data_IF_834277394320
#
_entry.id   IF_834277394320
#
_cell.length_a   1.000
_cell.length_b   1.000
_cell.length_c   1.000
_cell.angle_alpha   90.00
_cell.angle_beta   90.00
_cell.angle_gamma   90.00
#
_symmetry.space_group_name_H-M   'P 1'
#
loop_
_entity.id
_entity.type
_entity.pdbx_description
1 polymer ?
#
# COMPACT_ATOMS: atom_id res chain seq x y z
N UNK A 1 2.60 -8.69 -3.84
CA UNK A 1 3.21 -9.58 -5.11
C UNK A 1 3.43 -11.06 -4.46
N UNK A 2 4.43 -11.14 -3.74
CA UNK A 2 5.52 -12.33 -3.62
C UNK A 2 4.58 -12.88 -3.02
N UNK A 3 3.81 -12.59 -2.16
CA UNK A 3 2.94 -13.30 -0.78
C UNK A 3 1.53 -14.16 -1.47
N UNK A 4 1.28 -12.58 -2.62
CA UNK A 4 -0.03 -13.33 -3.08
C UNK A 4 0.22 -14.98 -4.32
N UNK A 5 1.77 -14.98 -4.49
CA UNK A 5 2.28 -15.95 -5.81
C UNK A 5 2.36 -17.30 -4.63
N UNK A 6 2.46 -17.05 -3.43
CA UNK A 6 3.11 -18.29 -2.58
C UNK A 6 4.78 -18.32 -2.84
N UNK A 7 5.36 -17.14 -3.27
CA UNK A 7 7.08 -17.19 -3.29
C UNK A 7 7.69 -17.36 -1.85
N UNK A 8 8.55 -18.27 -1.26
CA UNK A 8 8.72 -18.36 -0.49
C UNK A 8 10.23 -17.18 -0.37
N UNK A 9 10.45 -16.82 -1.26
CA UNK A 9 11.67 -16.22 -1.50
C UNK A 9 11.62 -14.60 -2.84
N UNK A 10 12.10 -13.61 -2.31
CA UNK A 10 12.01 -12.51 -3.14
C UNK A 10 13.36 -11.87 -3.95
N UNK A 11 13.50 -11.95 -5.33
CA UNK A 11 14.98 -11.56 -6.10
C UNK A 11 14.94 -9.72 -6.04
N UNK A 12 16.07 -9.55 -5.63
CA UNK A 12 16.51 -8.10 -5.87
C UNK A 12 17.00 -7.78 -6.92
N UNK A 13 16.98 -6.45 -7.52
CA UNK A 13 17.16 -5.86 -8.78
C UNK A 13 18.55 -6.67 -9.20
N UNK A 14 19.66 -6.70 -8.15
CA UNK A 14 21.02 -7.15 -8.53
C UNK A 14 21.06 -8.64 -8.43
N UNK A 15 19.82 -9.32 -8.42
CA UNK A 15 19.81 -10.74 -8.53
C UNK A 15 20.15 -11.36 -7.06
N UNK A 16 20.11 -10.85 -5.62
CA UNK A 16 20.66 -11.79 -4.68
C UNK A 16 18.30 -12.02 -4.25
N UNK A 17 19.06 -13.17 -3.99
CA UNK A 17 17.84 -13.69 -3.40
C UNK A 17 17.27 -13.47 -1.53
N UNK A 18 16.58 -13.25 -1.35
CA UNK A 18 16.32 -13.02 0.44
C UNK A 18 14.76 -13.73 0.70
N UNK A 19 14.68 -14.44 1.48
CA UNK A 19 13.12 -15.10 2.33
C UNK A 19 12.70 -13.81 2.83
N UNK A 20 11.20 -13.96 1.95
CA UNK A 20 10.04 -13.15 2.00
C UNK A 20 9.92 -12.58 3.26
N UNK A 21 9.73 -13.47 4.38
CA UNK A 21 9.42 -13.30 5.66
C UNK A 21 10.46 -12.40 6.42
N UNK A 22 11.93 -12.50 5.80
CA UNK A 22 12.95 -11.52 6.40
C UNK A 22 12.99 -9.95 5.94
N UNK A 23 12.59 -9.85 4.18
CA UNK A 23 12.15 -8.55 3.48
C UNK A 23 11.03 -8.19 4.61
N UNK A 24 10.14 -8.84 4.81
CA UNK A 24 8.40 -8.00 5.50
C UNK A 24 9.23 -7.77 6.38
N UNK A 25 9.82 -8.42 7.44
CA UNK A 25 9.97 -8.49 8.64
C UNK A 25 10.92 -7.00 9.17
N UNK A 26 12.18 -7.40 8.51
CA UNK A 26 12.75 -6.00 8.21
C UNK A 26 12.13 -4.91 7.94
N UNK A 27 11.24 -4.52 6.99
CA UNK A 27 11.07 -3.57 6.52
C UNK A 27 9.68 -3.47 7.54
N UNK A 28 9.17 -3.81 8.37
CA UNK A 28 8.01 -3.57 9.11
C UNK A 28 8.65 -3.00 10.58
N UNK A 29 9.76 -3.77 11.09
CA UNK A 29 10.82 -3.02 12.19
C UNK A 29 11.16 -1.59 11.40
N UNK A 30 11.63 -1.18 10.64
CA UNK A 30 12.40 -0.21 9.95
C UNK A 30 10.85 1.07 10.11
N UNK A 31 9.85 0.65 9.55
CA UNK A 31 8.75 1.23 9.57
C UNK A 31 8.37 1.64 11.30
N UNK A 32 7.98 0.51 11.97
CA UNK A 32 7.74 0.75 13.31
C UNK A 32 8.93 1.83 14.09
N UNK A 33 10.04 1.51 13.99
CA UNK A 33 11.09 2.62 14.69
C UNK A 33 10.85 3.81 14.31
N UNK A 34 10.73 4.45 12.70
CA UNK A 34 10.41 5.36 12.38
C UNK A 34 9.48 5.83 13.29
N UNK A 35 8.24 5.15 13.32
CA UNK A 35 6.95 5.67 14.02
C UNK A 35 6.95 6.25 14.84
N UNK A 36 8.12 5.08 16.04
CA UNK A 36 8.23 5.34 17.38
C UNK A 36 9.07 6.76 17.73
N UNK A 37 10.29 6.88 17.17
CA UNK A 37 11.13 7.86 16.83
C UNK A 37 9.77 9.22 16.63
N UNK A 38 9.28 9.40 15.27
CA UNK A 38 8.06 10.61 14.98
C UNK A 38 7.62 11.15 16.19
N UNK A 39 6.60 9.88 16.97
CA UNK A 39 5.81 9.58 18.31
C UNK A 39 6.80 10.56 19.58
N UNK A 40 8.03 10.28 19.46
CA UNK A 40 9.02 10.62 20.97
C UNK A 40 9.07 12.23 20.74
N UNK A 41 9.53 12.37 19.40
CA UNK A 41 9.48 13.91 18.90
C UNK A 41 8.61 14.47 19.35
N UNK A 42 7.22 14.50 18.60
CA UNK A 42 5.92 14.88 19.48
C UNK A 42 5.50 15.12 20.62
N UNK A 43 5.68 13.92 21.11
CA UNK A 43 4.86 13.58 22.57
C UNK A 43 5.72 13.35 23.96
N UNK A 44 7.11 13.67 23.51
CA UNK A 44 8.11 13.48 24.66
C UNK A 44 8.17 11.33 25.14
N UNK A 45 9.35 11.59 25.27
CA UNK A 45 10.04 9.99 25.61
C UNK A 45 9.52 8.97 26.30
N UNK A 46 9.33 10.29 27.78
CA UNK A 46 8.35 9.37 28.86
C UNK A 46 7.20 9.13 29.00
N UNK A 47 6.43 9.69 27.40
CA UNK A 47 4.86 9.15 27.11
C UNK A 47 4.89 8.35 26.36
N UNK A 48 6.09 7.58 25.51
CA UNK A 48 5.83 7.04 24.22
C UNK A 48 6.92 5.76 24.79
N UNK A 49 6.26 5.07 25.47
CA UNK A 49 6.56 3.69 26.24
C UNK A 49 6.29 2.29 24.90
N UNK A 50 6.82 1.31 24.46
CA UNK A 50 6.75 0.64 23.13
C UNK A 50 5.38 -0.59 23.98
N UNK A 51 5.83 -0.80 24.91
CA UNK A 51 4.86 -1.68 25.90
C UNK A 51 3.55 -1.12 25.48
N UNK A 52 3.34 0.37 25.72
CA UNK A 52 1.19 0.98 25.94
C UNK A 52 1.29 1.01 24.51
N UNK A 53 2.00 0.71 23.21
CA UNK A 53 1.61 0.69 21.38
C UNK A 53 0.79 -0.08 21.60
N UNK A 54 -0.10 0.41 20.71
CA UNK A 54 -1.43 -0.77 19.82
C UNK A 54 -0.89 -0.26 18.46
N UNK A 55 -0.70 -1.65 17.94
CA UNK A 55 -0.25 -1.74 16.41
C UNK A 55 -1.64 -1.64 15.44
N UNK A 56 -2.01 -1.30 14.15
CA UNK A 56 -2.78 -1.48 13.31
C UNK A 56 -2.00 -1.52 12.12
N UNK A 57 -2.15 -2.92 11.78
CA UNK A 57 -1.13 -3.36 10.35
C UNK A 57 -2.42 -3.59 9.18
N UNK A 58 -2.36 -2.44 8.22
CA UNK A 58 -3.22 -2.60 7.29
C UNK A 58 -3.15 -3.82 6.17
N UNK A 59 -3.84 -4.44 5.82
CA UNK A 59 -3.63 -5.87 4.70
C UNK A 59 -4.85 -5.46 3.77
N UNK A 60 -4.86 -5.99 2.29
CA UNK A 60 -5.57 -5.66 1.48
C UNK A 60 -7.19 -7.11 1.51
N UNK A 61 -8.21 -6.46 1.29
CA UNK A 61 -9.32 -7.32 1.45
C UNK A 61 -9.07 -9.11 1.00
N UNK A 62 -8.90 -9.29 -0.11
CA UNK A 62 -8.28 -10.55 -0.67
C UNK A 62 -7.49 -11.44 -0.08
N UNK A 63 -7.01 -10.74 0.57
CA UNK A 63 -5.76 -11.80 1.38
C UNK A 63 -6.26 -12.79 1.99
N UNK A 64 -6.14 -14.38 1.85
CA UNK A 64 -6.32 -14.97 2.71
C UNK A 64 -5.67 -15.28 4.27
N UNK A 65 -6.22 -15.96 4.95
CA UNK A 65 -5.79 -16.25 6.29
C UNK A 65 -4.46 -16.31 6.68
N UNK A 66 -3.86 -17.43 5.70
CA UNK A 66 -2.54 -17.53 5.54
C UNK A 66 -1.90 -16.72 5.43
N UNK A 67 -2.10 -15.52 4.84
CA UNK A 67 -1.34 -14.54 4.19
C UNK A 67 -1.44 -13.36 5.77
N UNK A 68 -2.49 -13.19 6.50
CA UNK A 68 -2.85 -12.59 7.32
C UNK A 68 -2.06 -13.10 8.44
N UNK A 69 -2.02 -14.39 8.58
CA UNK A 69 -1.11 -15.01 9.94
C UNK A 69 0.44 -15.04 9.49
N UNK A 70 0.35 -14.76 8.22
CA UNK A 70 2.17 -14.21 7.62
C UNK A 70 2.11 -13.30 8.46
N UNK A 71 1.82 -12.26 8.01
CA UNK A 71 2.27 -10.76 8.50
C UNK A 71 1.67 -10.37 10.30
N UNK A 72 1.22 -11.47 10.95
CA UNK A 72 1.29 -11.55 12.13
C UNK A 72 2.88 -11.84 12.56
N UNK A 73 3.45 -12.78 11.97
CA UNK A 73 4.65 -13.80 12.29
C UNK A 73 5.50 -12.74 12.30
N UNK A 74 5.26 -12.04 11.13
CA UNK A 74 6.15 -10.75 10.43
C UNK A 74 5.94 -9.83 11.59
N UNK A 75 5.14 -9.59 12.20
CA UNK A 75 5.50 -8.51 13.09
C UNK A 75 6.07 -8.63 14.21
N UNK A 76 5.63 -10.30 14.41
CA UNK A 76 6.73 -11.08 15.86
C UNK A 76 8.17 -10.80 15.53
N UNK A 77 8.34 -11.29 14.03
CA UNK A 77 9.83 -11.33 14.01
C UNK A 77 10.53 -10.01 14.16
N UNK A 78 9.71 -8.60 13.57
CA UNK A 78 9.82 -7.30 13.48
C UNK A 78 10.01 -6.89 14.79
N UNK A 79 9.59 -7.75 15.56
CA UNK A 79 9.74 -6.97 17.41
C UNK A 79 8.74 -6.16 17.74
N UNK A 80 7.48 -5.71 16.54
CA UNK A 80 6.55 -5.06 17.04
C UNK A 80 5.44 -5.73 18.09
N UNK A 81 5.43 -6.76 17.94
CA UNK A 81 4.79 -7.38 19.26
C UNK A 81 5.53 -8.89 19.92
N UNK A 82 5.02 -9.47 21.03
CA UNK A 82 5.84 -10.51 21.68
C UNK A 82 5.21 -11.83 20.80
N UNK A 83 4.23 -11.64 20.60
CA UNK A 83 3.30 -12.76 19.63
C UNK A 83 2.65 -12.25 19.05
N UNK A 84 2.14 -13.59 18.05
CA UNK A 84 0.69 -13.24 16.92
C UNK A 84 -0.21 -13.13 17.15
N UNK A 85 -0.54 -13.60 18.16
CA UNK A 85 -2.11 -13.24 18.84
C UNK A 85 -2.40 -12.27 19.79
N UNK A 86 -0.81 -11.36 19.94
CA UNK A 86 -0.99 -10.34 20.86
C UNK A 86 -1.73 -9.29 20.46
N UNK A 87 -2.96 -8.97 21.59
CA UNK A 87 -4.19 -8.18 21.61
C UNK A 87 -3.59 -6.46 21.47
N UNK A 88 -1.96 -6.42 21.32
CA UNK A 88 -1.53 -5.53 21.07
C UNK A 88 -1.80 -4.97 19.29
N UNK A 89 -1.68 -6.02 18.70
CA UNK A 89 -1.69 -6.40 17.12
C UNK A 89 -2.95 -6.75 16.44
N UNK A 90 -3.45 -5.64 16.19
CA UNK A 90 -4.82 -5.47 15.07
C UNK A 90 -4.20 -5.68 13.78
N UNK A 91 -4.92 -6.45 12.68
CA UNK A 91 -4.98 -6.07 11.07
C UNK A 91 -6.79 -5.44 11.05
N UNK A 92 -6.26 -4.65 9.90
CA UNK A 92 -7.46 -3.63 9.66
C UNK A 92 -7.76 -4.46 7.62
N UNK A 93 -8.65 -4.85 7.38
CA UNK A 93 -8.43 -4.40 5.74
C UNK A 93 -8.44 -3.38 5.13
N UNK A 94 -7.60 -3.24 4.29
CA UNK A 94 -7.59 -1.53 3.76
C UNK A 94 -9.27 -0.38 3.49
N UNK A 95 -9.72 -1.51 2.81
CA UNK A 95 -10.85 -0.83 2.32
C UNK A 95 -11.66 -0.42 3.67
N UNK A 96 -11.51 -1.06 4.74
CA UNK A 96 -12.23 -0.79 6.02
C UNK A 96 -11.51 0.77 6.90
N UNK A 97 -10.25 0.70 6.49
CA UNK A 97 -9.95 1.40 6.91
C UNK A 97 -10.20 3.25 5.86
N UNK A 98 -9.95 2.94 5.02
CA UNK A 98 -10.77 3.57 4.29
C UNK A 98 -11.53 4.97 3.94
N UNK A 99 -12.84 3.49 4.13
CA UNK A 99 -14.09 3.87 4.74
C UNK A 99 -14.23 4.77 5.87
N UNK A 100 -13.43 4.10 6.87
CA UNK A 100 -13.73 4.87 7.97
C UNK A 100 -12.98 6.45 7.88
N UNK A 101 -11.48 6.83 7.13
CA UNK A 101 -11.10 7.63 7.01
C UNK A 101 -12.18 9.06 5.99
N UNK A 102 -12.49 8.15 5.21
CA UNK A 102 -13.54 8.64 4.56
C UNK A 102 -14.69 9.24 4.90
N UNK A 103 -15.35 8.53 6.10
CA UNK A 103 -16.57 9.33 6.95
C UNK A 103 -16.00 10.72 8.03
N UNK A 104 -14.65 10.11 8.56
CA UNK A 104 -14.13 10.99 9.17
C UNK A 104 -14.01 12.42 8.54
N UNK A 105 -13.52 12.46 7.05
CA UNK A 105 -13.28 13.49 6.33
C UNK A 105 -13.97 13.98 5.80
N UNK A 106 -15.40 13.40 6.09
CA UNK A 106 -16.42 14.06 5.69
C UNK A 106 -16.93 15.23 6.10
N UNK A 107 -16.71 16.93 5.63
CA UNK A 107 -17.36 18.12 5.69
C UNK A 107 -18.49 18.70 6.27
N UNK A 108 -19.09 17.79 4.88
CA UNK A 108 -20.47 18.23 5.04
C UNK A 108 -21.83 17.68 5.74
N UNK A 109 -22.21 17.76 6.76
CA UNK A 109 -23.23 17.13 7.27
C UNK A 109 -24.35 16.49 6.35
N UNK A 110 -24.59 16.93 5.29
CA UNK A 110 -25.93 16.71 4.45
C UNK A 110 -25.08 14.98 4.28
N UNK A 111 -24.10 14.83 3.61
CA UNK A 111 -23.31 13.83 2.67
C UNK A 111 -23.31 12.65 4.18
N UNK A 112 -22.65 13.43 5.49
CA UNK A 112 -22.71 12.53 6.42
C UNK A 112 -23.83 11.93 6.92
N UNK A 113 -24.66 12.54 6.95
CA UNK A 113 -25.62 12.44 7.28
C UNK A 113 -26.57 10.50 6.28
N UNK A 114 -26.18 11.26 4.99
CA UNK A 114 -26.72 10.27 4.12
C UNK A 114 -26.03 8.77 4.55
N UNK A 115 -24.72 8.53 5.02
CA UNK A 115 -23.75 7.24 5.22
C UNK A 115 -24.48 7.03 6.89
N UNK A 116 -25.58 6.26 6.41
CA UNK A 116 -26.70 6.13 7.83
C UNK A 116 -26.46 4.26 7.83
N UNK A 117 -27.13 3.84 8.82
CA UNK A 117 -27.97 2.55 8.99
C UNK A 117 -28.17 2.04 7.93
N UNK A 118 -27.88 1.14 7.14
CA UNK A 118 -28.25 0.41 5.81
C UNK A 118 -27.69 1.06 4.54
N UNK A 119 -27.19 1.76 4.64
CA UNK A 119 -25.95 2.47 3.18
C UNK A 119 -25.06 1.44 2.70
N UNK A 120 -25.32 1.41 1.65
CA UNK A 120 -24.25 0.60 0.84
C UNK A 120 -23.09 1.32 0.31
N UNK A 121 -21.94 0.80 0.74
CA UNK A 121 -20.77 2.08 0.24
C UNK A 121 -19.78 0.64 -0.47
N UNK A 122 -19.14 1.34 -1.53
CA UNK A 122 -18.31 1.10 -2.63
C UNK A 122 -17.42 1.47 -2.52
N UNK A 123 -16.63 1.05 -2.19
CA UNK A 123 -14.55 1.48 -1.68
C UNK A 123 -14.38 0.74 -3.38
N UNK A 124 -13.50 1.59 -3.90
CA UNK A 124 -12.30 1.28 -5.52
C UNK A 124 -11.22 2.26 -5.14
N UNK A 125 -9.92 1.15 -4.57
CA UNK A 125 -8.92 1.12 -4.07
C UNK A 125 -7.84 0.93 -5.07
N UNK A 126 -7.11 2.05 -5.86
CA UNK A 126 -6.28 1.93 -6.60
C UNK A 126 -5.17 1.99 -6.45
N UNK A 127 -4.61 0.57 -5.80
CA UNK A 127 -3.05 1.28 -5.47
C UNK A 127 -1.90 1.10 -6.17
N UNK A 128 -0.80 0.82 -5.77
CA UNK A 128 0.29 0.74 -6.73
C UNK A 128 0.26 -0.58 -7.39
N UNK A 129 0.05 -1.41 -6.83
CA UNK A 129 0.43 -3.27 -7.46
C UNK A 129 -1.04 -3.64 -7.76
N UNK A 130 -2.21 -3.44 -7.00
CA UNK A 130 -3.36 -3.82 -7.67
C UNK A 130 -4.72 -2.74 -7.65
N UNK A 131 -6.03 -3.43 -7.75
CA UNK A 131 -7.19 -2.20 -7.84
C UNK A 131 -8.14 -3.54 -7.22
N UNK A 132 -8.08 -2.97 -6.16
CA UNK A 132 -9.64 -3.86 -5.57
C UNK A 132 -10.61 -3.04 -5.34
N UNK A 133 -12.09 -3.92 -4.58
CA UNK A 133 -13.69 -3.13 -4.83
C UNK A 133 -13.92 -3.91 -3.73
N UNK A 134 -14.60 -3.37 -2.96
CA UNK A 134 -15.38 -4.12 -1.64
C UNK A 134 -16.48 -3.66 -2.02
N UNK A 135 -17.63 -4.24 -1.53
CA UNK A 135 -18.97 -3.69 -1.36
C UNK A 135 -19.59 -3.87 -0.07
N UNK A 136 -19.77 -2.65 0.97
CA UNK A 136 -20.16 -2.70 2.24
C UNK A 136 -21.83 -2.45 2.51
N UNK A 137 -22.55 -3.01 3.51
CA UNK A 137 -23.47 -2.35 3.80
C UNK A 137 -23.02 -2.26 5.60
N UNK A 138 -23.38 -0.89 5.93
CA UNK A 138 -23.23 -0.07 6.91
C UNK A 138 -24.06 -0.33 7.91
N UNK A 139 -23.96 -0.45 8.95
CA UNK A 139 -24.89 -1.26 10.11
C UNK A 139 -24.60 -0.29 11.35
N UNK A 140 -24.39 0.71 10.93
CA UNK A 140 -24.00 2.16 12.58
C UNK A 140 -24.56 3.06 12.28
N UNK A 141 -24.76 4.12 12.95
CA UNK A 141 -25.49 5.56 12.55
C UNK A 141 -24.32 6.46 12.39
N UNK A 142 -24.01 7.57 11.92
CA UNK A 142 -23.39 8.68 11.21
C UNK A 142 -22.10 8.54 12.93
N UNK A 143 -22.93 9.01 14.15
CA UNK A 143 -22.11 8.99 15.42
C UNK A 143 -22.03 7.65 16.34
N UNK A 144 -22.41 6.78 15.86
CA UNK A 144 -21.70 5.57 16.27
C UNK A 144 -20.53 4.68 15.45
N UNK A 145 -19.56 4.07 16.40
CA UNK A 145 -18.42 3.47 16.07
C UNK A 145 -18.78 2.99 14.78
N UNK A 146 -17.59 3.10 13.73
CA UNK A 146 -17.56 2.24 12.16
C UNK A 146 -18.16 0.78 12.37
N UNK A 147 -19.10 0.39 11.91
CA UNK A 147 -19.68 -1.30 11.72
C UNK A 147 -20.16 -1.31 10.25
N UNK A 148 -19.28 -2.18 9.74
CA UNK A 148 -19.75 -2.98 8.40
C UNK A 148 -19.89 -3.93 7.98
N UNK A 149 -20.41 -4.65 6.83
CA UNK A 149 -20.85 -5.96 6.62
C UNK A 149 -20.80 -6.13 5.30
N UNK A 150 -19.75 -6.83 5.02
CA UNK A 150 -19.05 -7.51 3.38
C UNK A 150 -20.75 -7.77 2.64
N UNK A 151 -21.17 -7.05 1.56
CA UNK A 151 -22.46 -7.58 0.87
C UNK A 151 -22.44 -8.43 -0.33
N UNK A 152 -21.06 -8.33 -1.34
CA UNK A 152 -20.78 -9.18 -2.26
C UNK A 152 -19.19 -9.23 -1.86
N UNK A 153 -18.39 -10.73 -2.58
CA UNK A 153 -17.23 -11.14 -2.12
C UNK A 153 -16.61 -10.16 -2.86
N UNK A 154 -15.76 -9.44 -1.84
CA UNK A 154 -14.48 -8.57 -2.78
C UNK A 154 -13.75 -8.98 -3.93
N UNK A 155 -13.94 -7.90 -4.66
CA UNK A 155 -12.84 -8.57 -6.23
C UNK A 155 -12.06 -7.56 -6.75
N UNK A 156 -10.61 -8.42 -7.26
CA UNK A 156 -9.64 -7.48 -7.69
C UNK A 156 -8.67 -8.03 -7.15
N UNK A 157 -7.58 -7.56 -6.62
CA UNK A 157 -6.50 -8.17 -6.85
C UNK A 157 -5.80 -8.56 -8.00
N UNK A 158 -6.52 -8.12 -8.89
CA UNK A 158 -6.10 -8.18 -10.65
C UNK A 158 -4.50 -7.18 -10.65
N UNK A 159 -3.15 -7.19 -10.93
CA UNK A 159 -1.99 -6.31 -11.71
C UNK A 159 -2.54 -5.08 -12.40
N UNK A 160 -3.17 -4.35 -11.96
CA UNK A 160 -3.48 -3.24 -12.04
C UNK A 160 -3.09 -1.82 -12.00
N UNK A 161 -2.48 -1.95 -10.56
CA UNK A 161 -2.24 -0.81 -10.09
C UNK A 161 -1.28 -0.21 -10.94
N UNK A 162 -1.08 1.15 -10.28
CA UNK A 162 -0.10 2.15 -10.69
C UNK A 162 1.42 1.50 -11.75
N UNK A 163 2.13 0.25 -10.48
CA UNK A 163 2.92 -0.10 -11.45
C UNK A 163 3.12 -0.60 -12.94
N UNK A 164 1.48 -1.31 -13.03
CA UNK A 164 1.27 -1.70 -14.52
C UNK A 164 1.23 -0.87 -15.46
N UNK A 165 1.44 0.97 -15.27
CA UNK A 165 1.35 2.29 -15.81
C UNK A 165 3.56 1.87 -16.27
N UNK A 166 4.24 2.03 -14.79
CA UNK A 166 5.60 1.87 -14.95
C UNK A 166 5.89 1.15 -15.84
N UNK A 167 5.70 -0.41 -15.44
CA UNK A 167 5.93 -1.54 -16.73
C UNK A 167 5.78 -1.21 -18.32
N UNK A 168 4.61 -0.54 -18.58
CA UNK A 168 4.47 0.06 -20.23
C UNK A 168 5.06 0.81 -20.19
N UNK A 169 5.66 1.78 -19.70
CA UNK A 169 6.68 2.61 -19.54
C UNK A 169 8.43 2.02 -19.94
N UNK A 170 8.34 0.84 -19.38
CA UNK A 170 9.61 0.44 -19.93
C UNK A 170 9.10 -0.69 -21.12
N UNK A 171 8.35 -0.66 -21.07
CA UNK A 171 7.82 -1.73 -22.45
C UNK A 171 8.40 -0.52 -23.63
N UNK A 172 7.65 0.28 -23.50
CA UNK A 172 7.59 1.80 -24.37
C UNK A 172 9.35 2.19 -25.02
N UNK A 173 9.98 2.25 -23.88
CA UNK A 173 11.54 2.58 -23.74
C UNK A 173 11.87 1.33 -24.60
N UNK A 174 12.24 0.52 -24.19
CA UNK A 174 12.89 -0.74 -24.96
C UNK A 174 12.41 -0.85 -26.29
N UNK A 175 11.15 -0.36 -26.73
CA UNK A 175 10.53 -0.34 -28.49
C UNK A 175 11.19 1.21 -29.30
N UNK A 176 11.30 1.72 -27.55
CA UNK A 176 11.87 3.68 -28.62
C UNK A 176 13.24 3.49 -29.01
N UNK A 177 14.40 2.65 -27.58
CA UNK A 177 15.44 3.00 -28.34
C UNK A 177 16.37 1.99 -28.42
N UNK A 178 17.44 1.90 -29.50
CA UNK A 178 18.26 1.34 -29.97
C UNK A 178 18.67 0.66 -29.11
N UNK A 179 18.66 -0.98 -29.31
CA UNK A 179 19.52 -2.02 -28.60
C UNK A 179 20.62 -1.57 -27.76
N UNK A 180 21.66 -1.17 -28.01
CA UNK A 180 22.45 -0.49 -27.12
C UNK A 180 22.16 0.71 -26.28
N UNK A 181 21.41 1.59 -26.65
CA UNK A 181 20.88 2.39 -25.47
C UNK A 181 20.42 1.92 -24.91
N UNK A 182 19.42 0.95 -24.76
CA UNK A 182 18.56 0.11 -23.71
C UNK A 182 19.27 -0.65 -22.67
N UNK A 183 20.12 -1.40 -23.39
CA UNK A 183 20.89 -2.00 -22.91
C UNK A 183 21.95 -1.22 -21.66
N UNK A 184 22.51 -0.38 -22.10
CA UNK A 184 23.44 0.77 -21.32
C UNK A 184 22.18 1.54 -20.14
N UNK A 185 20.91 1.76 -20.82
CA UNK A 185 19.90 1.74 -19.96
C UNK A 185 19.64 1.04 -18.72
N UNK A 186 19.40 -0.55 -18.86
CA UNK A 186 19.40 -1.39 -18.22
C UNK A 186 20.36 -2.07 -16.93
N UNK A 187 21.42 -2.04 -18.01
CA UNK A 187 22.62 -1.74 -16.62
C UNK A 187 23.18 -0.55 -16.06
N UNK A 188 22.98 0.32 -15.96
CA UNK A 188 23.31 1.19 -15.11
C UNK A 188 21.90 1.99 -14.17
N UNK A 189 21.59 1.15 -13.26
CA UNK A 189 21.16 1.51 -11.93
C UNK A 189 20.53 3.09 -11.96
N UNK A 190 21.86 3.38 -11.59
CA UNK A 190 21.16 5.19 -11.25
C UNK A 190 20.87 5.55 -12.79
N UNK A 191 20.99 5.76 -13.47
CA UNK A 191 20.42 6.43 -15.18
C UNK A 191 19.09 5.64 -14.68
N UNK A 192 18.53 4.60 -14.51
CA UNK A 192 17.36 3.76 -14.62
C UNK A 192 15.84 4.40 -13.71
N UNK A 193 17.07 4.29 -12.34
CA UNK A 193 15.94 5.03 -11.01
C UNK A 193 15.75 6.52 -11.74
N UNK A 194 16.88 7.61 -11.89
CA UNK A 194 16.30 8.67 -12.78
C UNK A 194 15.54 9.20 -13.54
N UNK A 195 15.10 8.23 -14.70
CA UNK A 195 14.18 7.96 -15.26
C UNK A 195 12.91 7.53 -15.31
N UNK A 196 12.70 6.58 -14.49
CA UNK A 196 11.47 6.03 -13.44
C UNK A 196 11.43 7.17 -12.42
N UNK A 197 12.22 7.79 -11.73
CA UNK A 197 11.58 8.91 -10.91
C UNK A 197 11.10 10.14 -11.09
N UNK A 198 11.58 10.45 -12.58
CA UNK A 198 10.71 11.67 -13.54
C UNK A 198 9.58 11.03 -13.89
N UNK A 199 9.53 10.15 -14.75
CA UNK A 199 8.36 9.04 -14.98
C UNK A 199 7.17 9.45 -13.90
N UNK A 200 7.59 8.85 -13.14
CA UNK A 200 6.52 9.06 -11.41
C UNK A 200 5.64 10.22 -11.29
N UNK A 201 6.59 11.65 -11.47
CA UNK A 201 6.33 13.00 -11.35
C UNK A 201 5.43 13.80 -12.77
N UNK A 202 5.84 13.04 -13.76
CA UNK A 202 4.87 13.05 -14.81
C UNK A 202 3.60 12.57 -15.01
N UNK A 203 3.86 11.10 -14.58
CA UNK A 203 2.63 10.48 -14.32
C UNK A 203 1.42 10.65 -13.47
N UNK A 204 2.30 11.47 -12.22
CA UNK A 204 0.92 12.24 -11.04
C UNK A 204 0.68 13.52 -11.47
N UNK A 205 1.14 14.06 -12.77
CA UNK A 205 1.09 15.48 -13.03
C UNK A 205 0.23 15.36 -14.49
N UNK A 206 -0.39 14.15 -15.19
CA UNK A 206 -1.03 13.96 -16.27
C UNK A 206 -2.24 14.24 -16.09
N UNK A 207 -2.75 15.00 -17.08
CA UNK A 207 -4.26 15.48 -17.07
C UNK A 207 -4.66 15.30 -18.94
N UNK A 208 -5.46 14.41 -18.84
CA UNK A 208 -5.84 13.58 -20.58
C UNK A 208 -6.40 15.09 -21.28
N UNK A 209 -6.69 15.22 -22.39
CA UNK A 209 -6.44 15.83 -22.97
C UNK A 209 -5.85 17.36 -23.32
N UNK A 210 -4.91 17.55 -22.42
CA UNK A 210 -3.89 18.53 -22.28
C UNK A 210 -2.86 19.03 -23.52
N UNK A 211 -3.44 19.81 -23.95
CA UNK A 211 -2.35 20.59 -25.19
C UNK A 211 -0.86 20.87 -24.84
N UNK A 212 -0.64 20.59 -23.48
CA UNK A 212 0.43 20.59 -22.78
C UNK A 212 1.70 19.23 -23.30
N UNK A 213 2.77 19.18 -24.34
CA UNK A 213 3.29 17.87 -23.88
C UNK A 213 3.75 17.87 -22.83
N UNK A 214 4.15 16.69 -21.76
CA UNK A 214 5.32 16.34 -21.00
C UNK A 214 6.91 16.05 -21.44
N UNK A 215 7.25 16.74 -20.82
CA UNK A 215 9.22 16.44 -21.33
C UNK A 215 9.59 15.94 -20.07
N UNK A 216 10.34 14.26 -20.57
CA UNK A 216 10.82 13.18 -20.08
C UNK A 216 12.57 14.41 -20.49
N UNK A 217 13.58 14.05 -19.12
CA UNK A 217 14.91 14.39 -19.31
C UNK A 217 15.63 13.05 -19.13
N UNK A 218 16.19 12.64 -20.02
CA UNK A 218 17.00 11.49 -19.87
C UNK A 218 18.40 12.43 -19.57
N UNK A 219 19.19 11.89 -18.56
CA UNK A 219 20.74 12.03 -18.09
C UNK A 219 21.63 11.11 -18.90
N UNK A 220 22.50 11.44 -19.59
CA UNK A 220 23.94 10.80 -20.23
C UNK A 220 24.61 10.14 -19.25
#
# INVERSE_FOLDING_TARGET
>A
MALFRGEDNVKALDGREMPLMKVISETLKYIADKAIEKLKDQLGEEIVKKEKLRWVLTVPALWSEKMKMFMRKAAVEAGIVKSWNSDKLWLCLEPEGASIQCREDIEEDELREKMTKGSIILVLDCGGGTVDITVSKLKCSPNEAFLSEEVLPSSGGCEWGSKYVDMNFEKFLKNFFDPPIYDYYTKNASSRFEILQHFELLKKKFIPDSSSGYRLQLSY
#
